data_IF_647937954728
#
_entry.id   IF_647937954728
#
_cell.length_a   1.000
_cell.length_b   1.000
_cell.length_c   1.000
_cell.angle_alpha   90.00
_cell.angle_beta   90.00
_cell.angle_gamma   90.00
#
_symmetry.space_group_name_H-M   'P 1'
#
loop_
_entity.id
_entity.type
_entity.pdbx_description
1 polymer ?
#
# COMPACT_ATOMS: atom_id res chain seq x y z
N UNK A 1 -17.22 5.58 -20.53
CA UNK A 1 -16.25 6.21 -21.55
C UNK A 1 -14.97 6.44 -21.19
N UNK A 2 -14.82 7.70 -20.36
CA UNK A 2 -13.89 8.78 -19.88
C UNK A 2 -12.67 7.80 -19.32
N UNK A 3 -12.96 6.33 -18.00
CA UNK A 3 -12.03 5.62 -17.53
C UNK A 3 -11.65 4.34 -18.51
N UNK A 4 -12.19 3.96 -19.79
CA UNK A 4 -11.88 3.51 -20.69
C UNK A 4 -10.66 4.17 -21.07
N UNK A 5 -10.69 5.58 -21.42
CA UNK A 5 -10.09 6.45 -22.17
C UNK A 5 -9.04 6.43 -21.21
N UNK A 6 -8.61 6.76 -20.24
CA UNK A 6 -7.39 6.95 -19.55
C UNK A 6 -6.78 5.49 -18.92
N UNK A 7 -7.34 4.62 -18.85
CA UNK A 7 -7.03 3.06 -18.98
C UNK A 7 -6.37 2.61 -20.41
N UNK A 8 -6.66 3.13 -21.46
CA UNK A 8 -6.16 3.18 -22.71
C UNK A 8 -4.68 3.84 -22.83
N UNK A 9 -4.80 5.23 -22.87
CA UNK A 9 -3.37 5.72 -22.45
C UNK A 9 -2.58 5.31 -21.94
N UNK A 10 -3.27 4.57 -20.42
CA UNK A 10 -2.02 3.91 -19.47
C UNK A 10 -1.42 2.73 -20.12
N UNK A 11 -2.12 1.90 -21.57
CA UNK A 11 -1.38 0.73 -21.84
C UNK A 11 -0.30 1.61 -22.99
N UNK A 12 0.76 0.59 -22.69
CA UNK A 12 1.62 0.81 -23.96
C UNK A 12 1.39 0.71 -25.31
N UNK A 13 0.38 1.01 -25.43
CA UNK A 13 -0.34 0.71 -27.35
C UNK A 13 -0.87 2.43 -27.80
N UNK A 14 -0.26 2.56 -28.71
CA UNK A 14 -0.28 3.77 -29.78
C UNK A 14 -1.77 4.03 -30.11
N UNK A 15 -2.72 3.39 -29.51
CA UNK A 15 -4.28 3.60 -30.05
C UNK A 15 -4.39 4.62 -29.81
N UNK A 16 -4.43 5.82 -30.96
CA UNK A 16 -4.30 7.18 -31.27
C UNK A 16 -5.81 7.38 -31.76
N UNK A 17 -7.15 7.74 -31.12
CA UNK A 17 -8.52 7.93 -31.39
C UNK A 17 -8.35 8.64 -32.61
N UNK A 18 -9.17 8.32 -33.69
CA UNK A 18 -8.91 9.25 -34.95
C UNK A 18 -10.75 9.49 -35.24
N UNK A 19 -11.80 9.45 -34.46
CA UNK A 19 -12.72 9.44 -34.74
C UNK A 19 -13.74 9.63 -33.40
N UNK A 20 -14.70 10.91 -33.03
CA UNK A 20 -14.88 11.15 -31.91
C UNK A 20 -16.23 11.68 -32.24
N UNK A 21 -17.28 11.04 -31.55
CA UNK A 21 -18.72 11.44 -31.90
C UNK A 21 -19.17 11.93 -30.90
N UNK A 22 -19.73 13.32 -30.34
CA UNK A 22 -20.20 13.82 -29.40
C UNK A 22 -21.66 14.56 -29.87
N UNK A 23 -22.69 14.40 -29.13
CA UNK A 23 -23.86 14.77 -29.49
C UNK A 23 -24.83 14.74 -30.66
N UNK A 24 -24.13 13.60 -31.19
CA UNK A 24 -24.17 13.37 -33.07
C UNK A 24 -23.31 14.31 -33.61
N UNK A 25 -22.09 14.78 -33.37
CA UNK A 25 -21.42 15.67 -33.72
C UNK A 25 -20.13 15.01 -33.98
N UNK A 26 -19.75 14.62 -35.79
CA UNK A 26 -18.52 13.84 -35.06
C UNK A 26 -17.36 14.59 -35.69
N UNK A 27 -16.25 14.62 -34.76
CA UNK A 27 -15.01 15.17 -35.03
C UNK A 27 -13.44 14.08 -35.01
N UNK A 28 -13.20 14.97 -36.75
CA UNK A 28 -12.29 14.05 -36.97
C UNK A 28 -10.92 14.43 -37.33
N UNK A 29 -9.73 13.93 -37.05
CA UNK A 29 -8.39 14.03 -36.50
C UNK A 29 -8.15 14.91 -34.91
N UNK A 30 -6.70 14.67 -34.83
CA UNK A 30 -6.45 14.89 -33.42
C UNK A 30 -6.59 16.23 -32.79
N UNK A 31 -6.27 17.53 -33.73
CA UNK A 31 -6.75 18.65 -32.99
C UNK A 31 -8.33 18.80 -33.50
N UNK A 32 -9.80 18.08 -34.02
CA UNK A 32 -10.97 18.76 -34.08
C UNK A 32 -11.41 17.72 -32.79
N UNK A 33 -10.75 16.41 -32.02
CA UNK A 33 -11.15 15.48 -31.17
C UNK A 33 -11.27 16.23 -29.97
N UNK A 34 -9.69 16.79 -29.45
CA UNK A 34 -9.84 17.85 -28.31
C UNK A 34 -11.09 18.80 -28.32
N UNK A 35 -11.15 19.60 -29.59
CA UNK A 35 -12.11 20.92 -29.34
C UNK A 35 -13.83 20.45 -29.25
N UNK A 36 -13.58 18.80 -29.94
CA UNK A 36 -15.20 17.86 -29.35
C UNK A 36 -16.02 17.86 -27.83
N UNK A 37 -14.41 17.48 -27.26
CA UNK A 37 -14.52 16.77 -26.22
C UNK A 37 -14.69 18.24 -25.44
N UNK A 38 -13.85 19.53 -25.15
CA UNK A 38 -14.02 20.46 -24.55
C UNK A 38 -15.64 21.21 -24.92
N UNK A 39 -15.94 21.42 -25.89
CA UNK A 39 -17.32 21.29 -25.93
C UNK A 39 -18.88 20.45 -25.44
N UNK A 40 -18.22 19.28 -25.32
CA UNK A 40 -19.12 17.95 -24.63
C UNK A 40 -18.47 18.51 -23.04
N UNK A 41 -17.47 18.82 -22.45
CA UNK A 41 -17.46 19.21 -20.96
C UNK A 41 -18.01 20.41 -20.86
N UNK A 42 -17.97 21.17 -21.32
CA UNK A 42 -18.36 22.96 -21.15
C UNK A 42 -19.87 23.05 -21.25
N UNK A 43 -20.45 22.38 -22.33
CA UNK A 43 -21.81 21.66 -22.34
C UNK A 43 -22.38 21.01 -20.96
N UNK A 44 -21.78 19.69 -20.54
CA UNK A 44 -21.99 19.79 -19.39
C UNK A 44 -21.69 20.51 -17.76
N UNK A 45 -20.74 20.97 -18.26
CA UNK A 45 -20.72 22.30 -17.05
C UNK A 45 -21.59 23.76 -16.70
N UNK A 46 -22.13 23.54 -18.20
CA UNK A 46 -23.12 24.68 -18.22
C UNK A 46 -24.30 25.10 -18.31
N UNK A 47 -24.87 24.79 -16.82
CA UNK A 47 -26.05 24.08 -15.83
C UNK A 47 -27.79 25.08 -16.79
N UNK A 48 -27.12 25.92 -17.79
CA UNK A 48 -28.57 26.52 -18.33
C UNK A 48 -28.67 25.66 -19.58
N UNK A 49 -28.17 24.67 -20.23
CA UNK A 49 -28.66 23.75 -21.01
C UNK A 49 -29.44 22.28 -20.88
N UNK A 50 -29.52 22.01 -19.66
CA UNK A 50 -29.99 20.99 -18.98
C UNK A 50 -31.58 21.08 -18.71
N UNK A 51 -32.18 20.80 -18.92
CA UNK A 51 -34.14 20.64 -18.97
C UNK A 51 -34.28 20.06 -17.44
N UNK A 52 -33.98 19.21 -17.07
CA UNK A 52 -33.76 18.21 -16.28
C UNK A 52 -33.51 18.20 -14.50
N UNK A 53 -32.76 19.63 -14.49
CA UNK A 53 -32.64 19.64 -13.12
C UNK A 53 -33.35 19.61 -11.83
N UNK A 54 -33.23 19.24 -11.16
CA UNK A 54 -34.48 19.02 -9.74
C UNK A 54 -33.97 20.67 -9.05
N UNK A 55 -35.00 20.81 -9.35
CA UNK A 55 -34.89 22.63 -8.32
C UNK A 55 -34.52 22.46 -7.11
N UNK A 56 -34.65 21.45 -6.50
CA UNK A 56 -34.83 21.66 -5.02
C UNK A 56 -33.00 21.52 -4.50
N UNK A 57 -32.25 20.80 -5.23
CA UNK A 57 -30.76 20.58 -5.62
C UNK A 57 -30.48 22.19 -5.87
N UNK A 58 -30.72 22.63 -7.08
CA UNK A 58 -30.41 24.11 -7.24
C UNK A 58 -30.70 25.00 -6.47
N UNK A 59 -31.73 24.74 -5.77
CA UNK A 59 -31.82 25.83 -5.12
C UNK A 59 -30.51 26.01 -3.76
N UNK A 60 -30.68 24.98 -3.55
CA UNK A 60 -29.50 24.39 -2.44
C UNK A 60 -28.45 24.93 -2.71
N UNK A 61 -27.93 24.40 -3.70
CA UNK A 61 -26.52 25.09 -4.58
C UNK A 61 -26.54 26.67 -4.67
N UNK A 62 -27.82 27.15 -5.09
CA UNK A 62 -27.69 28.73 -5.04
C UNK A 62 -27.30 29.38 -3.52
N UNK A 63 -28.11 28.64 -2.62
CA UNK A 63 -28.19 29.37 -1.09
C UNK A 63 -26.84 28.90 -0.30
N UNK A 64 -26.03 27.74 -1.04
CA UNK A 64 -24.81 27.50 -0.56
C UNK A 64 -23.92 28.62 -1.40
N UNK A 65 -23.88 28.85 -2.43
CA UNK A 65 -23.01 29.94 -3.03
C UNK A 65 -23.67 31.70 -2.50
N UNK A 66 -24.87 31.58 -1.98
CA UNK A 66 -24.95 33.02 -0.95
C UNK A 66 -24.63 33.16 0.22
N UNK A 67 -24.50 31.83 0.72
CA UNK A 67 -24.05 31.82 2.15
C UNK A 67 -22.34 32.08 2.53
N UNK A 68 -21.69 31.26 0.98
CA UNK A 68 -20.35 31.79 0.90
C UNK A 68 -19.80 33.41 0.71
N UNK A 69 -20.73 33.34 -0.04
CA UNK A 69 -20.55 35.03 -0.65
C UNK A 69 -20.40 35.81 0.57
N UNK A 70 -21.96 35.73 1.82
CA UNK A 70 -21.58 36.61 3.07
C UNK A 70 -20.66 36.26 3.99
N UNK A 71 -20.16 35.14 3.64
CA UNK A 71 -18.86 34.77 4.69
C UNK A 71 -17.94 35.56 3.77
N UNK A 72 -18.05 35.86 2.72
CA UNK A 72 -16.79 36.20 1.86
C UNK A 72 -16.47 37.77 2.40
N UNK A 73 -17.96 38.50 2.37
CA UNK A 73 -18.47 39.96 2.18
C UNK A 73 -18.01 40.56 4.09
N UNK A 74 -18.37 39.38 5.27
CA UNK A 74 -18.27 39.62 6.32
C UNK A 74 -16.82 39.76 6.67
N UNK A 75 -15.54 39.16 6.03
CA UNK A 75 -13.87 38.46 6.12
C UNK A 75 -13.17 39.74 5.18
N UNK A 76 -12.68 40.95 5.47
CA UNK A 76 -11.87 41.93 4.72
C UNK A 76 -11.08 40.79 4.26
N UNK A 77 -11.43 40.32 3.05
CA UNK A 77 -10.71 38.63 1.73
C UNK A 77 -9.52 40.05 1.19
N UNK A 78 -8.08 40.01 1.49
CA UNK A 78 -7.44 40.74 0.68
C UNK A 78 -7.34 40.10 -0.52
N UNK A 79 -7.00 40.81 -2.02
CA UNK A 79 -6.92 40.02 -3.23
C UNK A 79 -5.53 39.21 -3.18
N UNK A 80 -5.52 37.42 -3.70
CA UNK A 80 -5.24 36.69 -3.19
C UNK A 80 -3.76 36.99 -4.28
N UNK A 81 -2.64 37.33 -4.35
CA UNK A 81 -1.23 37.86 -5.13
C UNK A 81 -0.96 36.54 -5.80
N UNK A 82 -0.45 36.91 -6.80
CA UNK A 82 0.33 36.06 -7.74
C UNK A 82 1.34 35.21 -7.57
N UNK A 83 2.16 36.11 -6.52
CA UNK A 83 3.01 35.17 -5.77
C UNK A 83 2.87 34.02 -4.85
N UNK A 84 1.75 34.15 -4.43
CA UNK A 84 1.31 33.25 -3.30
C UNK A 84 0.39 31.90 -3.75
N UNK A 85 -0.15 32.45 -5.39
CA UNK A 85 -0.21 31.04 -6.12
C UNK A 85 0.75 30.62 -6.67
N UNK A 86 1.58 31.58 -7.25
CA UNK A 86 3.00 30.51 -7.44
C UNK A 86 3.61 29.81 -6.15
N UNK A 87 3.60 30.64 -4.98
CA UNK A 87 4.59 30.00 -3.84
C UNK A 87 3.75 28.51 -3.24
N UNK A 88 2.20 28.44 -3.61
CA UNK A 88 1.44 27.32 -3.68
C UNK A 88 2.05 25.95 -4.74
N UNK A 89 2.06 26.55 -5.35
CA UNK A 89 2.21 25.45 -6.84
C UNK A 89 3.63 25.08 -6.60
N UNK A 90 4.90 26.33 -6.15
CA UNK A 90 6.28 25.70 -6.10
C UNK A 90 6.15 24.60 -4.77
N UNK A 91 5.10 24.74 -3.73
CA UNK A 91 5.12 23.79 -2.46
C UNK A 91 4.70 22.31 -2.54
N UNK A 92 3.64 22.05 -3.57
CA UNK A 92 2.80 20.89 -4.41
C UNK A 92 4.05 20.24 -4.87
N UNK A 93 4.78 21.11 -5.94
CA UNK A 93 5.78 20.75 -6.68
C UNK A 93 6.87 19.87 -5.97
N UNK A 94 6.99 20.19 -4.66
CA UNK A 94 8.36 19.94 -3.90
C UNK A 94 8.15 18.92 -2.93
N UNK A 95 6.86 17.80 -2.81
CA UNK A 95 6.61 16.51 -2.55
C UNK A 95 6.99 17.06 -0.66
N UNK A 96 7.18 18.22 -0.31
CA UNK A 96 6.96 18.52 1.22
C UNK A 96 5.60 18.21 1.98
N UNK A 97 5.47 17.17 2.16
CA UNK A 97 3.96 16.82 2.72
C UNK A 97 4.11 17.66 4.15
N UNK A 98 2.59 18.76 3.66
CA UNK A 98 1.98 19.36 4.84
C UNK A 98 2.78 19.76 5.91
N UNK A 99 3.62 20.68 6.30
CA UNK A 99 3.27 21.73 7.36
C UNK A 99 2.77 22.21 8.02
N UNK A 100 2.43 22.48 9.43
CA UNK A 100 1.60 22.28 10.07
C UNK A 100 0.28 23.34 9.81
N UNK A 101 0.47 24.14 9.02
CA UNK A 101 -0.08 24.98 8.46
C UNK A 101 -1.56 24.44 7.28
N UNK A 102 -1.06 23.14 6.50
CA UNK A 102 -1.57 22.83 5.03
C UNK A 102 -1.93 23.59 4.36
N UNK A 103 -2.99 22.89 3.59
CA UNK A 103 -3.35 23.87 2.49
C UNK A 103 -4.82 24.45 3.04
N UNK A 104 -4.98 25.86 2.00
CA UNK A 104 -6.05 26.41 2.46
C UNK A 104 -7.14 26.68 0.91
N UNK A 105 -8.21 26.63 1.13
CA UNK A 105 -9.38 27.41 0.18
C UNK A 105 -9.74 28.87 0.84
N UNK A 106 -9.77 29.68 0.16
CA UNK A 106 -9.71 31.00 0.33
C UNK A 106 -8.88 31.62 2.18
N UNK A 107 -9.85 31.60 2.82
CA UNK A 107 -9.58 31.71 4.36
C UNK A 107 -9.72 30.42 5.36
N UNK A 108 -10.06 29.44 4.51
CA UNK A 108 -10.50 28.30 5.14
C UNK A 108 -8.96 27.24 5.47
N UNK A 109 -8.84 26.86 6.53
CA UNK A 109 -8.00 25.83 6.33
C UNK A 109 -8.58 24.36 6.21
N UNK A 110 -8.04 24.02 5.33
CA UNK A 110 -8.10 22.68 4.29
C UNK A 110 -7.24 21.78 4.61
N UNK A 111 -7.12 21.36 5.96
CA UNK A 111 -5.81 20.24 6.50
C UNK A 111 -6.70 18.74 6.09
N UNK A 112 -6.10 18.31 4.75
CA UNK A 112 -6.44 16.86 4.67
C UNK A 112 -5.43 15.82 4.63
N UNK A 113 -5.56 15.10 5.26
CA UNK A 113 -4.34 14.11 5.17
C UNK A 113 -5.37 12.62 4.23
N UNK A 114 -4.76 12.30 2.92
CA UNK A 114 -5.56 11.17 2.32
C UNK A 114 -4.63 10.18 2.39
N UNK A 115 -4.88 8.77 2.12
CA UNK A 115 -4.17 7.55 2.08
C UNK A 115 -5.24 6.70 1.32
N UNK A 116 -5.57 5.91 0.33
CA UNK A 116 -6.62 5.17 -0.66
C UNK A 116 -8.08 5.59 0.22
N UNK A 117 -8.54 5.14 0.83
CA UNK A 117 -9.91 5.33 1.65
C UNK A 117 -10.25 5.81 2.89
N UNK A 118 -8.75 5.94 3.03
CA UNK A 118 -8.40 6.53 4.99
C UNK A 118 -8.90 8.37 4.51
N UNK A 119 -9.33 9.35 5.08
CA UNK A 119 -9.23 10.67 5.18
C UNK A 119 -9.87 11.33 6.53
N UNK A 120 -8.38 12.13 6.44
CA UNK A 120 -8.41 13.26 7.89
C UNK A 120 -9.02 14.46 7.61
N UNK A 121 -9.83 14.97 8.45
CA UNK A 121 -10.01 16.23 8.30
C UNK A 121 -9.77 17.01 9.58
N UNK A 122 -9.03 17.73 9.13
CA UNK A 122 -8.38 18.94 10.31
C UNK A 122 -9.20 20.30 10.46
N UNK A 123 -10.09 21.02 11.26
CA UNK A 123 -10.27 22.36 11.48
C UNK A 123 -9.81 22.67 12.63
N UNK A 124 -9.36 24.14 12.96
CA UNK A 124 -9.66 24.78 14.08
C UNK A 124 -11.08 25.34 15.14
N UNK A 125 -12.09 25.25 13.73
CA UNK A 125 -13.35 25.60 14.51
C UNK A 125 -14.33 24.54 14.30
N UNK A 126 -15.00 23.88 14.82
CA UNK A 126 -16.39 22.81 14.74
C UNK A 126 -17.41 23.49 13.42
N UNK A 127 -17.59 24.62 13.62
CA UNK A 127 -18.79 25.11 12.23
C UNK A 127 -17.99 24.48 11.30
N UNK A 128 -16.46 25.34 10.99
CA UNK A 128 -15.93 25.02 9.93
C UNK A 128 -15.23 22.94 9.51
N UNK A 129 -15.28 22.55 10.81
CA UNK A 129 -15.28 20.83 10.52
C UNK A 129 -16.42 20.16 10.00
N UNK A 130 -17.59 20.78 10.05
CA UNK A 130 -18.70 20.36 9.63
C UNK A 130 -19.04 20.59 7.95
N UNK A 131 -18.50 21.91 8.01
CA UNK A 131 -18.84 22.13 6.52
C UNK A 131 -17.82 21.46 5.75
N UNK A 132 -16.98 21.18 6.23
CA UNK A 132 -15.80 19.93 5.42
C UNK A 132 -16.33 18.97 5.50
N UNK A 133 -17.05 17.96 6.26
CA UNK A 133 -17.69 17.34 6.47
C UNK A 133 -18.51 16.90 5.54
N UNK A 134 -19.11 17.82 4.87
CA UNK A 134 -20.70 17.91 4.49
C UNK A 134 -19.98 18.05 2.98
N UNK A 135 -19.42 19.25 2.71
CA UNK A 135 -18.35 18.30 1.12
C UNK A 135 -17.58 17.40 0.91
N UNK A 136 -16.84 16.73 2.14
CA UNK A 136 -16.45 15.24 1.35
C UNK A 136 -17.71 14.51 1.90
N UNK A 137 -18.51 14.58 2.18
CA UNK A 137 -19.89 13.32 1.87
C UNK A 137 -20.64 14.07 -0.08
N UNK A 138 -20.86 15.23 0.19
CA UNK A 138 -21.01 15.73 -1.05
C UNK A 138 -20.29 14.87 -2.74
N UNK A 139 -19.00 15.57 -2.40
CA UNK A 139 -17.87 14.94 -3.15
C UNK A 139 -17.73 12.94 -3.56
N UNK A 140 -17.81 12.27 -2.30
CA UNK A 140 -17.86 11.40 -2.34
C UNK A 140 -19.38 10.65 -3.19
N UNK A 141 -20.34 11.03 -2.77
CA UNK A 141 -21.73 11.00 -3.52
C UNK A 141 -21.58 10.97 -5.28
N UNK A 142 -21.23 12.17 -5.35
CA UNK A 142 -20.74 12.43 -6.68
C UNK A 142 -20.41 11.29 -7.57
N UNK A 143 -19.17 11.27 -6.97
CA UNK A 143 -18.27 9.73 -7.40
C UNK A 143 -18.40 9.02 -7.14
N UNK A 144 -19.88 8.35 -6.32
CA UNK A 144 -20.30 7.49 -6.12
C UNK A 144 -19.60 6.12 -5.19
N UNK A 145 -19.03 6.87 -4.46
CA UNK A 145 -18.68 6.39 -3.29
C UNK A 145 -19.71 6.93 -1.84
N UNK A 146 -19.50 5.49 -1.05
CA UNK A 146 -20.48 5.60 0.52
C UNK A 146 -19.37 5.67 1.39
N UNK A 147 -19.04 6.99 2.22
CA UNK A 147 -18.35 7.18 3.18
C UNK A 147 -18.68 6.63 4.58
N UNK A 148 -18.78 5.75 5.51
CA UNK A 148 -19.38 5.02 6.42
C UNK A 148 -19.00 5.41 7.87
N UNK A 149 -20.70 5.95 8.26
CA UNK A 149 -20.81 6.67 9.39
C UNK A 149 -20.07 6.20 10.66
N UNK A 150 -19.89 4.78 10.80
CA UNK A 150 -19.63 3.95 12.10
C UNK A 150 -18.51 3.85 12.05
N UNK A 151 -17.40 4.10 11.20
CA UNK A 151 -16.06 3.72 10.97
C UNK A 151 -15.49 5.57 11.37
N UNK A 152 -16.19 6.92 11.06
CA UNK A 152 -15.98 7.74 11.12
C UNK A 152 -15.92 8.45 12.73
N UNK A 153 -14.74 9.24 12.72
CA UNK A 153 -15.31 9.33 14.67
C UNK A 153 -13.93 11.19 14.27
N UNK A 154 -14.45 11.56 15.56
CA UNK A 154 -14.32 13.03 15.91
C UNK A 154 -13.27 12.97 17.04
N UNK A 155 -11.94 13.78 16.71
CA UNK A 155 -10.83 13.77 17.82
C UNK A 155 -10.64 15.08 17.71
N UNK A 156 -11.26 16.04 19.02
CA UNK A 156 -10.72 17.07 19.57
C UNK A 156 -9.18 17.23 20.20
N UNK A 157 -8.80 18.22 19.24
CA UNK A 157 -6.97 17.97 20.26
C UNK A 157 -7.15 19.76 20.86
N UNK A 158 -7.21 19.33 22.07
CA UNK A 158 -7.03 20.69 23.11
C UNK A 158 -5.89 21.02 23.51
N UNK A 159 -5.46 22.57 23.43
CA UNK A 159 -4.29 23.07 23.97
C UNK A 159 -4.48 23.24 25.07
N UNK A 160 -3.42 22.54 26.06
CA UNK A 160 -3.18 22.58 27.48
C UNK A 160 -3.46 24.08 28.15
N UNK A 161 -3.33 25.04 27.15
CA UNK A 161 -3.85 26.45 27.36
C UNK A 161 -5.45 26.81 27.88
N UNK A 162 -6.14 25.96 27.50
CA UNK A 162 -7.55 26.06 27.42
C UNK A 162 -8.54 25.60 28.43
N UNK A 163 -8.18 25.84 30.06
CA UNK A 163 -8.90 25.17 30.62
C UNK A 163 -10.60 24.88 30.94
N UNK A 164 -11.03 25.67 29.18
CA UNK A 164 -12.97 25.30 29.45
C UNK A 164 -12.88 24.30 28.97
N UNK A 165 -13.74 23.49 29.48
CA UNK A 165 -14.32 22.05 28.86
C UNK A 165 -14.97 22.73 27.81
N UNK A 166 -14.47 21.51 26.19
CA UNK A 166 -15.40 21.78 24.87
C UNK A 166 -16.35 21.53 24.87
N UNK A 167 -17.34 22.74 24.72
CA UNK A 167 -18.76 22.43 24.37
C UNK A 167 -18.82 21.56 23.53
N UNK A 168 -19.34 20.82 23.76
CA UNK A 168 -19.52 19.59 22.76
C UNK A 168 -20.46 19.64 21.60
N UNK A 169 -19.76 19.95 20.75
CA UNK A 169 -20.76 20.40 19.51
C UNK A 169 -20.67 19.24 18.81
N UNK A 170 -21.47 18.26 18.46
CA UNK A 170 -21.81 17.23 17.80
C UNK A 170 -21.51 17.50 16.09
N UNK A 171 -20.68 16.80 16.16
CA UNK A 171 -20.34 16.84 14.19
C UNK A 171 -21.44 15.47 13.74
N UNK A 172 -22.33 15.80 12.51
CA UNK A 172 -22.74 15.28 12.16
C UNK A 172 -22.25 14.54 10.33
N UNK A 173 -22.75 13.39 9.70
CA UNK A 173 -21.94 12.78 8.73
C UNK A 173 -23.67 12.19 8.00
N UNK A 174 -24.31 13.23 7.16
CA UNK A 174 -25.84 13.05 6.45
C UNK A 174 -26.17 13.12 7.80
N UNK A 175 -27.20 12.17 8.53
CA UNK A 175 -28.27 11.79 9.72
C UNK A 175 -27.49 10.84 10.60
N UNK A 176 -26.43 10.86 10.87
CA UNK A 176 -25.55 10.04 11.23
C UNK A 176 -24.50 10.69 12.51
N UNK A 177 -24.77 11.44 13.67
CA UNK A 177 -23.99 11.93 14.48
C UNK A 177 -22.66 10.95 14.62
N UNK A 178 -21.14 11.52 14.15
CA UNK A 178 -20.01 10.87 14.41
C UNK A 178 -19.43 11.26 16.29
N UNK A 179 -18.93 9.82 16.13
CA UNK A 179 -18.70 9.76 17.72
C UNK A 179 -17.52 10.27 18.27
N UNK A 180 -17.20 11.52 19.29
CA UNK A 180 -16.68 12.00 19.69
C UNK A 180 -15.72 10.63 20.59
N UNK A 181 -14.10 10.59 20.08
CA UNK A 181 -13.39 9.90 20.70
C UNK A 181 -12.21 10.11 21.33
N UNK A 182 -11.39 10.11 22.21
CA UNK A 182 -10.67 10.39 22.58
C UNK A 182 -8.96 9.45 22.44
N UNK A 183 -9.18 9.06 20.90
CA UNK A 183 -8.23 8.32 20.56
C UNK A 183 -8.65 7.89 18.87
N UNK A 184 -7.80 7.84 17.68
CA UNK A 184 -8.41 7.46 16.95
C UNK A 184 -7.12 6.82 15.80
N UNK A 185 -6.55 5.69 15.10
CA UNK A 185 -5.76 5.70 14.33
C UNK A 185 -5.93 6.04 12.97
N UNK A 186 -5.09 6.57 12.53
CA UNK A 186 -5.02 7.22 10.65
C UNK A 186 -3.41 7.01 10.55
N UNK A 187 -4.05 5.88 9.43
CA UNK A 187 -1.91 5.51 8.48
C UNK A 187 -1.20 4.64 9.48
N UNK A 188 -1.98 3.98 10.41
CA UNK A 188 -1.33 3.16 11.79
C UNK A 188 -0.65 4.25 12.59
N UNK A 189 -0.91 5.44 12.33
CA UNK A 189 -0.35 6.14 14.02
C UNK A 189 -1.38 6.43 15.05
N UNK A 190 -1.49 6.02 15.83
CA UNK A 190 -2.32 6.25 16.96
C UNK A 190 -2.21 7.94 17.64
N UNK A 191 -3.79 8.42 16.95
CA UNK A 191 -3.82 10.03 17.37
C UNK A 191 -4.63 10.09 18.66
N UNK A 192 -4.62 11.04 19.73
CA UNK A 192 -5.25 11.13 20.83
C UNK A 192 -5.11 13.03 21.07
N UNK A 193 -5.92 13.23 21.93
CA UNK A 193 -6.62 14.28 22.22
C UNK A 193 -5.49 14.97 22.95
N UNK A 194 -4.08 14.44 23.00
CA UNK A 194 -3.36 15.16 24.22
C UNK A 194 -1.66 14.76 23.10
N UNK A 195 -0.89 16.00 22.78
CA UNK A 195 0.14 14.70 22.24
C UNK A 195 1.26 14.07 23.21
N UNK A 196 1.02 14.64 24.35
CA UNK A 196 2.29 13.38 25.28
C UNK A 196 1.84 11.88 25.47
N UNK A 197 -0.04 11.89 25.35
CA UNK A 197 -0.44 10.53 25.32
C UNK A 197 0.24 9.83 23.53
N UNK A 198 -0.08 10.89 22.94
CA UNK A 198 0.43 10.41 21.14
C UNK A 198 1.68 9.66 21.60
N UNK A 199 2.69 10.38 21.71
CA UNK A 199 3.79 9.72 21.94
C UNK A 199 3.67 8.24 22.53
N UNK A 200 2.94 8.09 23.46
CA UNK A 200 3.25 7.12 24.58
C UNK A 200 2.51 5.67 23.85
N UNK A 201 1.58 6.31 23.19
CA UNK A 201 0.16 5.39 22.58
C UNK A 201 1.11 4.86 21.72
N UNK A 202 2.01 5.85 20.50
CA UNK A 202 2.33 5.53 19.34
C UNK A 202 3.69 4.44 19.90
N UNK A 203 4.37 4.75 20.77
CA UNK A 203 5.49 3.86 20.69
C UNK A 203 4.83 2.34 21.60
N UNK A 204 4.04 2.46 22.40
CA UNK A 204 3.44 1.07 22.56
C UNK A 204 2.99 0.41 21.62
N UNK A 205 2.22 0.90 20.89
CA UNK A 205 1.81 0.15 19.54
C UNK A 205 2.73 -0.20 18.77
N UNK A 206 3.44 0.62 18.34
CA UNK A 206 4.84 0.03 17.52
C UNK A 206 5.71 -1.03 18.54
N UNK A 207 5.45 -1.09 19.43
CA UNK A 207 6.56 -1.96 20.11
C UNK A 207 5.32 -3.00 20.37
N UNK A 208 4.17 -3.33 20.19
CA UNK A 208 3.54 -4.23 19.95
C UNK A 208 3.58 -4.78 18.97
N UNK A 209 3.36 -4.36 17.62
CA UNK A 209 3.62 -4.36 16.64
C UNK A 209 4.53 -4.85 15.90
N UNK A 210 6.11 -4.59 16.43
CA UNK A 210 7.34 -5.55 17.02
C UNK A 210 6.96 -6.26 17.36
N UNK A 211 6.74 -6.42 18.47
CA UNK A 211 6.66 -7.61 19.15
C UNK A 211 5.42 -8.79 18.70
N UNK A 212 4.44 -8.54 17.57
CA UNK A 212 3.68 -9.43 17.02
C UNK A 212 4.48 -10.06 15.48
N UNK A 213 5.15 -8.75 14.99
CA UNK A 213 6.08 -8.93 14.05
C UNK A 213 7.18 -10.28 14.37
N UNK A 214 7.88 -9.89 15.40
CA UNK A 214 8.47 -10.88 15.99
C UNK A 214 8.03 -12.69 16.36
N UNK A 215 7.04 -12.27 16.98
CA UNK A 215 5.91 -13.81 16.72
C UNK A 215 5.79 -14.37 15.64
N UNK A 216 5.47 -13.35 14.84
CA UNK A 216 4.99 -13.55 13.68
C UNK A 216 5.97 -14.38 12.63
N UNK A 217 7.32 -14.03 12.95
CA UNK A 217 8.30 -14.44 12.27
C UNK A 217 9.06 -15.47 13.04
N UNK A 218 8.69 -15.64 14.39
CA UNK A 218 8.78 -17.24 15.26
C UNK A 218 7.91 -18.08 15.42
N UNK A 219 6.71 -18.01 14.58
CA UNK A 219 5.79 -18.86 14.52
C UNK A 219 5.73 -20.17 13.69
N UNK A 220 6.86 -20.32 12.89
CA UNK A 220 7.23 -20.99 11.69
C UNK A 220 8.25 -22.02 12.40
N UNK A 221 8.78 -21.61 13.98
CA UNK A 221 9.69 -22.69 14.67
C UNK A 221 10.91 -21.91 15.59
N UNK A 222 10.55 -21.30 16.27
CA UNK A 222 11.34 -19.93 17.24
C UNK A 222 10.66 -20.78 18.84
N UNK A 223 9.63 -21.54 18.96
CA UNK A 223 8.95 -21.85 20.13
C UNK A 223 9.11 -23.39 20.20
N UNK A 224 10.36 -23.92 21.25
CA UNK A 224 9.98 -25.42 21.34
C UNK A 224 11.37 -26.24 21.13
N UNK A 225 11.35 -27.64 21.15
CA UNK A 225 12.43 -28.62 21.29
C UNK A 225 13.24 -28.77 19.43
N UNK A 226 12.37 -28.06 19.15
CA UNK A 226 11.89 -27.74 17.60
C UNK A 226 12.69 -26.81 16.90
N UNK A 227 12.56 -25.96 17.74
CA UNK A 227 12.99 -24.44 17.07
C UNK A 227 14.55 -24.27 16.18
N UNK A 228 14.58 -22.94 15.47
CA UNK A 228 15.95 -22.51 14.85
C UNK A 228 16.52 -22.48 16.24
N UNK A 229 18.31 -22.45 16.00
CA UNK A 229 18.99 -22.25 17.23
C UNK A 229 19.17 -20.72 17.38
N UNK A 230 19.89 -20.37 18.59
CA UNK A 230 20.23 -18.75 19.15
C UNK A 230 21.17 -18.42 17.97
N UNK A 231 22.06 -19.00 17.59
CA UNK A 231 22.97 -18.47 16.27
C UNK A 231 22.19 -18.40 14.67
N UNK A 232 21.58 -19.02 14.67
CA UNK A 232 20.97 -19.22 13.32
C UNK A 232 19.50 -17.87 13.39
N UNK A 233 19.34 -17.33 14.77
CA UNK A 233 17.63 -16.30 15.05
C UNK A 233 19.15 -15.02 14.32
N UNK A 234 20.28 -15.18 15.15
CA UNK A 234 21.16 -13.40 15.39
C UNK A 234 21.58 -13.48 13.92
N UNK A 235 22.05 -14.70 13.16
CA UNK A 235 21.93 -14.49 12.10
C UNK A 235 21.34 -14.08 10.67
N UNK A 236 20.04 -14.39 11.44
CA UNK A 236 18.61 -13.98 9.89
C UNK A 236 18.68 -12.39 10.43
N UNK A 237 18.95 -12.16 11.66
CA UNK A 237 18.53 -10.41 12.64
C UNK A 237 19.51 -9.45 11.90
N UNK A 238 20.77 -10.32 11.88
CA UNK A 238 21.84 -9.40 11.26
C UNK A 238 21.84 -9.13 9.64
N UNK A 239 21.61 -10.50 9.18
CA UNK A 239 21.38 -10.04 7.70
C UNK A 239 20.54 -9.05 6.78
N UNK A 240 19.79 -8.31 7.23
CA UNK A 240 18.50 -7.69 6.95
C UNK A 240 19.34 -6.07 6.04
N UNK A 241 19.23 -6.25 5.13
CA UNK A 241 19.04 -4.79 4.25
C UNK A 241 17.39 -4.49 4.04
N UNK A 242 17.02 -4.14 3.79
CA UNK A 242 15.38 -4.11 2.94
C UNK A 242 15.03 -4.43 1.80
N UNK A 243 15.81 -4.39 1.25
CA UNK A 243 15.70 -5.64 -0.06
C UNK A 243 15.42 -6.34 0.32
N UNK A 244 15.91 -7.07 1.68
CA UNK A 244 16.20 -8.69 1.69
C UNK A 244 14.94 -8.81 2.67
N UNK A 245 14.13 -8.18 2.81
CA UNK A 245 13.29 -8.41 3.69
C UNK A 245 12.05 -9.36 3.28
N UNK A 246 11.76 -8.80 2.09
CA UNK A 246 10.33 -9.34 1.34
C UNK A 246 11.05 -11.37 0.84
N UNK A 247 12.49 -11.35 0.68
CA UNK A 247 12.95 -12.83 0.39
C UNK A 247 12.62 -13.72 1.49
N UNK A 248 13.46 -13.05 2.14
CA UNK A 248 13.89 -14.25 3.61
C UNK A 248 12.25 -15.08 4.21
N UNK A 249 11.05 -14.43 4.39
CA UNK A 249 9.32 -15.42 4.59
C UNK A 249 9.50 -17.01 3.35
N UNK A 250 9.70 -16.43 2.51
CA UNK A 250 10.08 -17.47 1.25
C UNK A 250 10.64 -18.95 1.47
N UNK A 251 11.98 -18.44 2.43
CA UNK A 251 13.28 -19.32 2.60
C UNK A 251 13.07 -19.36 3.95
N UNK A 252 12.27 -18.99 4.50
CA UNK A 252 11.65 -19.64 5.64
C UNK A 252 10.75 -20.52 5.68
N UNK A 253 9.86 -20.52 4.92
CA UNK A 253 8.41 -21.42 5.05
C UNK A 253 9.61 -22.46 3.95
N UNK A 254 9.90 -22.52 3.47
CA UNK A 254 10.28 -23.53 2.82
C UNK A 254 11.15 -25.15 3.58
N UNK A 255 12.19 -24.27 4.89
CA UNK A 255 13.03 -24.59 5.15
C UNK A 255 12.10 -25.20 6.71
N UNK A 256 10.97 -24.30 7.13
CA UNK A 256 10.28 -25.27 8.19
C UNK A 256 9.03 -25.89 7.71
N UNK A 257 9.20 -26.45 6.38
CA UNK A 257 8.32 -27.34 5.74
C UNK A 257 6.54 -26.46 5.10
N UNK A 258 6.16 -24.82 5.67
CA UNK A 258 5.43 -24.38 5.57
C UNK A 258 4.59 -23.86 4.15
N UNK A 259 5.76 -23.74 3.41
CA UNK A 259 5.50 -23.95 2.11
C UNK A 259 4.41 -24.30 1.06
N UNK A 260 3.73 -24.13 0.93
CA UNK A 260 2.87 -25.44 0.53
C UNK A 260 2.67 -25.45 -1.42
N UNK A 261 3.07 -26.69 -1.51
CA UNK A 261 3.62 -27.13 -2.47
C UNK A 261 2.73 -28.39 -2.51
N UNK A 262 2.18 -28.87 -3.90
CA UNK A 262 1.14 -29.80 -3.72
C UNK A 262 1.33 -31.33 -3.66
N UNK A 263 3.14 -31.48 -3.00
CA UNK A 263 3.17 -32.56 -2.37
C UNK A 263 2.70 -32.50 -0.77
N UNK A 264 2.61 -31.13 -0.06
CA UNK A 264 2.22 -30.91 1.42
C UNK A 264 0.46 -30.41 1.17
N UNK A 265 -0.30 -29.92 -0.09
CA UNK A 265 -1.39 -29.98 -0.13
C UNK A 265 -1.89 -31.35 0.02
N UNK A 266 -1.50 -32.35 -0.69
CA UNK A 266 -2.48 -33.36 -0.32
C UNK A 266 -2.18 -34.48 1.05
N UNK A 267 -1.23 -34.07 1.65
CA UNK A 267 -1.06 -34.30 2.83
C UNK A 267 -2.09 -33.75 3.49
N UNK A 268 -2.63 -32.67 3.84
CA UNK A 268 -3.95 -31.73 4.29
C UNK A 268 -5.18 -31.96 3.45
N UNK A 269 -5.48 -32.25 2.24
CA UNK A 269 -6.92 -32.26 1.84
C UNK A 269 -6.71 -33.68 1.67
N UNK A 270 -6.08 -34.88 1.89
CA UNK A 270 -6.66 -36.79 1.72
C UNK A 270 -7.16 -36.56 0.39
N UNK A 271 -6.41 -36.76 -0.26
CA UNK A 271 -6.35 -37.53 -1.77
C UNK A 271 -7.41 -36.28 -3.20
N UNK A 272 -7.59 -35.33 -2.61
CA UNK A 272 -8.32 -34.49 -3.71
C UNK A 272 -7.30 -33.36 -4.66
N UNK A 273 -5.47 -33.77 -4.34
CA UNK A 273 -5.11 -32.66 -4.82
C UNK A 273 -3.93 -33.79 -5.85
N UNK A 274 -3.94 -32.75 -6.93
CA UNK A 274 -2.57 -33.94 -7.38
C UNK A 274 -1.65 -33.76 -7.41
N UNK A 275 -0.53 -34.73 -6.86
CA UNK A 275 0.58 -34.64 -6.54
C UNK A 275 1.83 -33.54 -7.51
N UNK A 276 1.33 -33.49 -8.44
CA UNK A 276 2.25 -33.14 -9.93
C UNK A 276 2.32 -31.41 -9.89
N UNK A 277 3.67 -30.83 -9.87
CA UNK A 277 4.00 -29.99 -10.30
C UNK A 277 3.58 -28.93 -10.65
N UNK A 278 2.58 -27.88 -10.31
CA UNK A 278 2.03 -27.09 -10.97
C UNK A 278 2.74 -26.43 -12.41
N UNK A 279 4.34 -26.50 -12.09
CA UNK A 279 4.78 -25.59 -13.44
C UNK A 279 5.48 -26.92 -14.96
N UNK A 280 5.49 -27.95 -14.31
CA UNK A 280 6.36 -28.63 -15.18
C UNK A 280 5.01 -29.83 -15.54
N UNK A 281 3.77 -30.20 -14.38
CA UNK A 281 3.11 -31.16 -14.34
C UNK A 281 3.91 -32.96 -14.31
N UNK A 282 4.74 -32.68 -14.82
CA UNK A 282 5.97 -33.98 -15.16
C UNK A 282 6.07 -35.12 -13.65
N UNK A 283 6.66 -34.32 -12.69
CA UNK A 283 7.01 -35.03 -11.74
C UNK A 283 6.48 -34.60 -10.10
N UNK A 284 6.11 -34.65 -8.90
CA UNK A 284 5.88 -34.47 -7.85
C UNK A 284 6.28 -33.37 -7.02
N UNK A 285 5.04 -32.45 -6.72
CA UNK A 285 5.91 -30.83 -6.42
C UNK A 285 6.49 -31.05 -5.06
N UNK A 286 7.54 -31.90 -5.18
CA UNK A 286 8.55 -31.96 -3.57
C UNK A 286 9.46 -30.51 -3.46
N UNK A 287 10.08 -30.21 -2.16
CA UNK A 287 10.45 -29.41 -2.00
C UNK A 287 12.26 -29.62 -3.11
N UNK A 288 12.89 -30.89 -2.94
CA UNK A 288 13.40 -31.21 -3.84
C UNK A 288 13.55 -30.98 -5.38
N UNK A 289 12.24 -31.42 -5.86
CA UNK A 289 11.55 -31.02 -7.16
C UNK A 289 11.92 -29.59 -7.21
N UNK A 290 11.28 -28.74 -6.46
CA UNK A 290 10.67 -27.29 -6.69
C UNK A 290 12.10 -26.65 -6.55
N UNK A 291 13.05 -26.53 -6.18
CA UNK A 291 14.16 -25.75 -5.98
C UNK A 291 15.21 -26.58 -7.46
N UNK A 292 15.63 -28.23 -7.30
CA UNK A 292 16.83 -28.63 -7.93
C UNK A 292 16.29 -29.30 -9.41
N UNK A 293 14.68 -29.79 -9.26
CA UNK A 293 14.89 -30.65 -10.95
C UNK A 293 14.19 -30.09 -11.47
N UNK A 294 13.11 -29.23 -11.08
CA UNK A 294 11.68 -28.35 -12.24
C UNK A 294 12.15 -28.00 -13.41
N UNK A 295 12.10 -28.63 -14.64
CA UNK A 295 12.46 -28.11 -15.59
C UNK A 295 12.06 -26.80 -16.06
N UNK A 296 10.92 -26.07 -16.04
CA UNK A 296 10.64 -24.85 -16.37
C UNK A 296 11.29 -23.69 -14.97
N UNK A 297 12.36 -23.95 -14.39
CA UNK A 297 12.54 -23.41 -13.17
C UNK A 297 14.19 -23.44 -13.65
N UNK A 298 14.50 -24.01 -14.70
CA UNK A 298 15.97 -24.70 -15.21
C UNK A 298 16.72 -23.31 -15.46
N UNK A 299 16.37 -22.39 -16.05
CA UNK A 299 16.91 -21.10 -16.51
C UNK A 299 17.16 -20.21 -15.38
N UNK A 300 16.06 -20.10 -14.14
CA UNK A 300 16.54 -18.91 -13.38
C UNK A 300 17.32 -19.56 -12.17
N UNK A 301 17.36 -20.97 -12.07
CA UNK A 301 17.83 -22.03 -11.12
C UNK A 301 19.84 -22.19 -11.89
N UNK A 302 19.67 -22.02 -12.91
CA UNK A 302 21.50 -22.21 -13.61
C UNK A 302 21.77 -20.79 -13.31
N UNK A 303 20.74 -19.58 -13.74
CA UNK A 303 21.77 -18.17 -13.64
C UNK A 303 22.37 -17.82 -12.36
N UNK A 304 21.21 -18.35 -11.45
CA UNK A 304 21.95 -17.71 -10.20
C UNK A 304 22.76 -18.85 -9.24
N UNK A 305 22.68 -19.97 -9.86
CA UNK A 305 23.36 -21.07 -8.99
C UNK A 305 24.79 -21.29 -9.76
N UNK A 306 25.01 -20.71 -10.93
CA UNK A 306 26.78 -20.30 -10.99
C UNK A 306 27.20 -19.39 -10.45
N UNK A 307 26.94 -18.65 -9.79
CA UNK A 307 27.45 -17.35 -8.66
C UNK A 307 27.76 -18.19 -7.50
N UNK A 308 26.52 -18.89 -7.41
CA UNK A 308 26.72 -19.34 -5.98
C UNK A 308 27.85 -20.85 -5.89
N UNK A 309 27.90 -21.52 -6.83
CA UNK A 309 28.66 -22.45 -7.30
C UNK A 309 30.01 -22.07 -7.10
N UNK A 310 30.43 -20.93 -7.90
CA UNK A 310 31.64 -20.18 -7.86
C UNK A 310 32.38 -19.55 -6.50
N UNK A 311 31.08 -19.15 -5.34
CA UNK A 311 31.70 -18.90 -4.16
C UNK A 311 32.03 -20.14 -3.51
N UNK A 312 31.05 -21.26 -3.17
CA UNK A 312 31.04 -22.40 -2.62
C UNK A 312 32.18 -23.32 -2.96
N UNK A 313 32.74 -23.46 -4.40
CA UNK A 313 34.53 -23.99 -4.76
C UNK A 313 35.45 -22.99 -4.28
N UNK A 314 34.80 -21.93 -3.98
CA UNK A 314 36.20 -20.87 -3.48
C UNK A 314 36.39 -21.50 -2.12
N UNK A 315 35.11 -21.75 -1.50
CA UNK A 315 35.32 -22.43 0.08
C UNK A 315 35.62 -23.31 0.41
N UNK A 316 36.04 -24.52 -1.21
CA UNK A 316 36.84 -26.01 -0.83
C UNK A 316 35.44 -26.97 -1.10
N UNK A 317 34.05 -26.21 -1.62
CA UNK A 317 32.78 -26.84 -1.30
C UNK A 317 32.24 -27.74 -3.19
N UNK A 318 32.97 -28.66 -3.58
CA UNK A 318 32.45 -29.29 -4.53
C UNK A 318 30.70 -29.26 -5.26
N UNK A 319 30.34 -28.18 -5.23
CA UNK A 319 29.06 -28.15 -4.88
C UNK A 319 28.25 -28.97 -5.91
N UNK A 320 28.26 -29.31 -7.08
CA UNK A 320 27.95 -29.85 -8.29
C UNK A 320 28.23 -31.82 -7.68
N UNK A 321 29.58 -32.33 -7.04
CA UNK A 321 29.84 -33.58 -6.54
C UNK A 321 28.39 -34.20 -5.50
N UNK A 322 27.79 -32.97 -4.69
CA UNK A 322 27.18 -33.13 -3.63
C UNK A 322 25.94 -34.18 -3.96
N UNK A 323 25.41 -35.15 -3.37
CA UNK A 323 24.08 -35.04 -2.75
C UNK A 323 22.84 -34.08 -2.91
N UNK A 324 22.00 -34.34 -3.53
CA UNK A 324 20.82 -33.61 -3.33
C UNK A 324 20.25 -33.20 -2.34
N UNK A 325 20.19 -33.72 -1.30
CA UNK A 325 19.95 -33.86 0.37
C UNK A 325 20.85 -32.71 0.64
N UNK A 326 22.21 -32.77 0.14
CA UNK A 326 23.60 -31.92 0.51
C UNK A 326 23.23 -30.45 0.19
N UNK A 327 23.17 -30.82 -1.27
CA UNK A 327 22.63 -29.18 -1.92
C UNK A 327 21.14 -28.65 -1.19
N UNK A 328 20.48 -29.52 -1.26
CA UNK A 328 19.25 -28.72 -0.51
C UNK A 328 19.95 -27.77 0.80
N UNK A 329 20.46 -28.63 1.59
CA UNK A 329 21.16 -28.43 3.02
C UNK A 329 21.69 -26.85 2.67
N UNK A 330 22.74 -26.88 1.54
CA UNK A 330 23.14 -25.68 1.52
C UNK A 330 22.24 -24.47 1.40
N UNK A 331 21.65 -24.93 -0.26
CA UNK A 331 20.23 -24.00 -0.09
C UNK A 331 19.55 -23.22 0.57
N UNK A 332 19.19 -23.89 1.57
CA UNK A 332 18.11 -23.86 2.71
C UNK A 332 18.68 -23.14 3.72
N UNK A 333 19.87 -23.87 4.50
CA UNK A 333 20.33 -23.46 5.27
C UNK A 333 22.21 -23.79 5.73
N UNK A 334 23.26 -22.84 5.24
CA UNK A 334 24.55 -23.10 4.84
C UNK A 334 25.02 -23.49 6.20
N UNK A 335 24.61 -23.22 7.43
CA UNK A 335 24.81 -23.19 8.67
C UNK A 335 25.33 -24.62 9.45
N UNK A 336 25.29 -25.60 8.60
CA UNK A 336 25.13 -26.74 9.62
C UNK A 336 26.45 -27.23 8.61
N UNK A 337 27.13 -26.11 7.52
CA UNK A 337 27.93 -26.82 6.65
C UNK A 337 29.31 -25.74 6.70
N UNK A 338 28.79 -24.74 6.95
CA UNK A 338 29.37 -23.53 7.93
C UNK A 338 30.43 -23.61 8.79
N UNK A 339 29.73 -24.13 10.13
CA UNK A 339 30.18 -24.67 11.05
C UNK A 339 31.02 -26.03 11.24
N UNK A 340 30.96 -27.13 10.55
CA UNK A 340 31.38 -27.99 10.29
C UNK A 340 32.54 -27.24 9.78
N UNK A 341 32.96 -26.70 8.56
CA UNK A 341 33.96 -26.15 7.77
C UNK A 341 34.60 -24.92 8.23
N UNK A 342 34.52 -24.69 9.24
CA UNK A 342 34.64 -23.43 10.28
C UNK A 342 34.55 -22.31 9.20
N UNK A 343 33.57 -21.97 8.15
CA UNK A 343 33.54 -20.50 7.45
C UNK A 343 33.26 -19.22 8.15
N UNK A 344 33.99 -18.31 7.50
CA UNK A 344 34.14 -16.88 7.92
C UNK A 344 32.62 -16.47 7.90
N UNK A 345 32.32 -15.64 8.92
CA UNK A 345 30.73 -15.43 8.48
C UNK A 345 30.15 -14.33 7.48
N UNK A 346 31.67 -13.55 7.15
CA UNK A 346 31.27 -12.98 5.77
C UNK A 346 31.62 -13.91 4.56
N UNK A 347 31.69 -15.17 4.34
CA UNK A 347 31.53 -16.62 3.51
C UNK A 347 30.10 -16.66 3.41
N UNK A 348 29.61 -17.14 5.00
CA UNK A 348 28.38 -17.58 5.00
C UNK A 348 26.98 -16.56 4.36
N UNK A 349 27.57 -15.33 4.68
CA UNK A 349 26.26 -13.96 4.73
C UNK A 349 25.90 -14.56 3.07
N UNK A 350 27.37 -14.31 2.60
CA UNK A 350 27.22 -14.32 1.31
C UNK A 350 26.91 -15.46 0.00
N UNK A 351 26.99 -16.38 0.68
CA UNK A 351 26.11 -17.54 -0.17
C UNK A 351 24.80 -17.47 0.72
N UNK A 352 24.52 -16.92 1.51
CA UNK A 352 23.19 -17.25 2.24
C UNK A 352 22.35 -15.67 1.13
N UNK A 353 22.76 -15.07 1.02
CA UNK A 353 22.22 -13.68 0.04
C UNK A 353 21.94 -14.12 -1.52
N UNK A 354 23.00 -15.48 -1.80
CA UNK A 354 22.65 -15.99 -3.32
C UNK A 354 21.45 -16.77 -3.31
N UNK A 355 21.89 -17.42 -2.22
CA UNK A 355 20.85 -18.88 -2.14
C UNK A 355 19.15 -17.95 -1.52
N UNK A 356 19.13 -16.99 -0.77
CA UNK A 356 17.54 -16.22 -0.43
C UNK A 356 17.37 -15.75 -1.90
N UNK A 357 18.39 -15.27 -2.64
CA UNK A 357 17.80 -14.54 -4.28
C UNK A 357 17.47 -15.80 -5.25
N UNK A 358 18.02 -16.67 -4.99
CA UNK A 358 17.50 -17.69 -5.68
C UNK A 358 15.87 -18.25 -5.36
N UNK A 359 15.76 -18.45 -4.27
CA UNK A 359 14.53 -19.44 -3.84
C UNK A 359 13.67 -17.94 -3.59
N UNK A 360 13.88 -17.28 -3.87
CA UNK A 360 12.90 -15.74 -3.88
C UNK A 360 12.38 -15.69 -5.45
N UNK A 361 13.12 -16.00 -6.37
CA UNK A 361 12.92 -15.64 -7.79
C UNK A 361 11.96 -17.02 -8.28
N UNK A 362 12.52 -18.57 -7.64
CA UNK A 362 11.65 -19.52 -8.07
C UNK A 362 9.94 -19.26 -7.57
N UNK A 363 10.07 -18.69 -6.57
CA UNK A 363 8.76 -18.54 -5.63
C UNK A 363 7.65 -17.76 -6.46
N UNK A 364 8.62 -17.08 -7.17
CA UNK A 364 8.01 -15.28 -7.78
C UNK A 364 7.45 -16.43 -9.45
N UNK A 365 8.40 -17.59 -9.71
CA UNK A 365 8.12 -17.96 -10.82
C UNK A 365 6.69 -18.76 -11.11
N UNK A 366 7.03 -19.31 -9.71
CA UNK A 366 5.41 -19.98 -9.36
C UNK A 366 4.31 -19.30 -9.07
N UNK A 367 4.43 -18.40 -8.14
CA UNK A 367 3.32 -17.39 -7.55
C UNK A 367 2.44 -17.16 -9.20
N UNK A 368 3.23 -16.61 -10.15
CA UNK A 368 2.68 -15.87 -11.38
C UNK A 368 1.62 -16.96 -12.23
N UNK A 369 2.03 -18.41 -12.05
CA UNK A 369 0.99 -19.52 -12.97
C UNK A 369 0.42 -19.54 -11.43
N UNK A 370 0.15 -19.63 -10.28
CA UNK A 370 -0.86 -20.09 -9.31
C UNK A 370 -1.80 -18.84 -9.18
N UNK A 371 -1.40 -17.17 -9.84
CA UNK A 371 -2.52 -16.36 -8.98
C UNK A 371 -2.75 -15.77 -10.52
N UNK A 372 -1.94 -15.97 -11.96
CA UNK A 372 -2.32 -15.46 -13.40
C UNK A 372 -3.35 -16.46 -13.79
#
# INVERSE_FOLDING_TARGET
MFHQLVRNNRKKGNVVITELEVNGVKYMESENIITGFEEHFRSLATFNNQTDIDSAYHNQVEDDIQSINRLVQRNNISNVTHIEITNAIRSINRGKSADFQGYRIGNISVNSTACADDVALISEEPDQAQLLINMACDYAYMEGYQLQPTKSVVLTITNRKQKQDPVATSLTMGQHEMPSVRSATHLGIIRTTSLKENMTANVEENIKKARRSAYSLLGGGFHGYNGLDVETMVHLINCHSAIDTARLPVKLKLLTGSYILQSKRIKMYKDETDPKCLLCSKDDETVTHFILHCIQLRNIRNKILLETVDVLNSLGIQFNELLDSEKLQIILDITPVATSRKLSPASVAKVERLTRRLIYQLHIARYKIVCG
#
